data_IF_955996371100
#
_entry.id   IF_955996371100
#
_cell.length_a   1.000
_cell.length_b   1.000
_cell.length_c   1.000
_cell.angle_alpha   90.00
_cell.angle_beta   90.00
_cell.angle_gamma   90.00
#
_symmetry.space_group_name_H-M   'P 1'
#
loop_
_entity.id
_entity.type
_entity.pdbx_description
1 polymer ?
#
# COMPACT_ATOMS: atom_id res chain seq x y z
N UNK A 1 -20.27 6.94 6.01
CA UNK A 1 -19.06 8.58 6.37
C UNK A 1 -18.00 7.33 5.99
N UNK A 2 -17.02 7.62 5.79
CA UNK A 2 -15.53 6.85 5.17
C UNK A 2 -14.39 8.31 5.16
N UNK A 3 -13.02 7.32 5.21
CA UNK A 3 -10.92 8.44 5.44
C UNK A 3 -11.15 7.75 3.66
N UNK A 4 -10.30 8.97 2.95
CA UNK A 4 -9.71 8.57 2.65
C UNK A 4 -7.86 9.45 2.60
N UNK A 5 -7.32 8.38 3.15
CA UNK A 5 -5.67 8.79 3.13
C UNK A 5 -4.63 9.26 2.09
N UNK A 6 -4.85 10.37 1.47
CA UNK A 6 -4.15 10.38 0.08
C UNK A 6 -2.42 10.21 0.40
N UNK A 7 -2.18 10.21 -1.11
CA UNK A 7 -0.86 10.53 -0.88
C UNK A 7 -0.02 11.36 -0.73
N UNK A 8 1.05 11.54 -0.16
CA UNK A 8 2.05 12.58 0.28
C UNK A 8 3.72 12.27 0.08
N UNK A 9 4.46 13.23 0.81
CA UNK A 9 5.88 13.34 0.72
C UNK A 9 6.26 13.31 2.35
N UNK A 10 5.54 13.25 3.23
CA UNK A 10 5.84 13.38 4.55
C UNK A 10 4.64 12.05 5.28
N UNK A 11 5.29 11.47 6.65
CA UNK A 11 4.44 10.72 6.86
C UNK A 11 4.30 11.62 8.73
N UNK A 12 3.11 11.66 9.52
CA UNK A 12 3.24 12.40 11.14
C UNK A 12 2.65 10.76 11.68
N UNK A 13 2.67 11.10 13.29
CA UNK A 13 1.55 10.10 13.93
C UNK A 13 0.77 10.38 14.06
N UNK A 14 -0.44 11.30 13.59
CA UNK A 14 -1.70 11.07 13.23
C UNK A 14 -2.08 10.19 12.52
N UNK A 15 -1.27 9.89 11.36
CA UNK A 15 -1.46 8.97 9.73
C UNK A 15 -1.96 7.67 10.77
N UNK A 16 -0.90 6.79 11.79
CA UNK A 16 -0.70 5.56 12.13
C UNK A 16 -2.05 5.98 12.95
N UNK A 17 -2.50 6.70 13.45
CA UNK A 17 -3.16 7.08 14.45
C UNK A 17 -4.90 6.83 13.87
N UNK A 18 -4.61 7.46 12.76
CA UNK A 18 -6.11 7.61 11.86
C UNK A 18 -6.14 5.93 10.79
N UNK A 19 -5.30 5.26 10.86
CA UNK A 19 -5.37 4.02 10.40
C UNK A 19 -5.92 3.04 11.60
N UNK A 20 -5.18 3.32 13.23
CA UNK A 20 -5.64 2.56 13.69
C UNK A 20 -7.18 2.59 14.48
N UNK A 21 -7.35 3.90 14.17
CA UNK A 21 -8.75 4.61 14.60
C UNK A 21 -10.17 3.99 13.68
N UNK A 22 -9.51 3.82 11.98
CA UNK A 22 -10.76 3.39 11.29
C UNK A 22 -10.34 2.00 11.17
N UNK A 23 -9.87 1.44 11.28
CA UNK A 23 -9.82 -0.27 11.84
C UNK A 23 -10.49 -0.48 13.17
N UNK A 24 -10.25 0.31 14.29
CA UNK A 24 -10.87 -0.02 15.66
C UNK A 24 -12.58 0.40 15.31
N UNK A 25 -12.64 0.89 14.70
CA UNK A 25 -14.07 1.37 14.94
C UNK A 25 -14.81 1.32 13.59
N UNK A 26 -14.24 0.34 12.49
CA UNK A 26 -14.87 -0.30 11.07
C UNK A 26 -15.18 0.50 10.72
N UNK A 27 -14.40 2.01 10.38
CA UNK A 27 -15.02 3.34 9.26
C UNK A 27 -14.19 2.65 7.99
N UNK A 28 -14.84 2.22 6.69
CA UNK A 28 -14.55 2.63 5.47
C UNK A 28 -12.96 3.37 5.48
N UNK A 29 -11.71 2.63 4.96
CA UNK A 29 -10.93 3.75 4.90
C UNK A 29 -10.14 3.18 3.48
N UNK A 30 -9.82 4.23 2.19
CA UNK A 30 -9.19 4.14 1.33
C UNK A 30 -7.81 5.26 1.57
N UNK A 31 -6.43 3.99 1.27
CA UNK A 31 -4.84 4.30 1.17
C UNK A 31 -4.84 4.88 0.24
N UNK A 32 -4.03 5.53 -0.64
CA UNK A 32 -3.53 6.29 -1.80
C UNK A 32 -2.18 6.33 -1.82
N UNK A 33 -1.26 5.66 -2.23
CA UNK A 33 0.02 5.91 -2.21
C UNK A 33 0.64 5.60 -0.91
N UNK A 34 1.05 7.03 -0.38
CA UNK A 34 1.65 7.03 1.05
C UNK A 34 0.23 6.59 2.26
N UNK A 35 -1.17 6.68 1.61
CA UNK A 35 -2.07 6.22 2.83
C UNK A 35 -2.16 4.43 2.66
N UNK A 36 -2.14 3.91 1.62
CA UNK A 36 -1.41 2.59 1.67
C UNK A 36 -0.14 1.80 2.60
N UNK A 37 0.88 2.67 1.73
CA UNK A 37 2.14 2.28 3.07
C UNK A 37 1.54 2.37 4.48
N UNK A 38 1.19 3.38 4.97
CA UNK A 38 0.67 3.81 6.14
C UNK A 38 -0.07 2.80 6.91
N UNK A 39 -0.76 2.28 6.18
CA UNK A 39 -1.27 1.38 6.59
C UNK A 39 -0.76 -0.38 6.68
N UNK A 40 0.04 -0.18 5.72
CA UNK A 40 1.18 -1.40 5.38
C UNK A 40 1.74 -1.82 6.95
N UNK A 41 2.61 -0.04 7.42
CA UNK A 41 3.40 -0.15 8.42
C UNK A 41 2.49 -0.41 10.05
N UNK A 42 1.16 0.53 9.75
CA UNK A 42 0.41 0.21 10.79
C UNK A 42 -0.14 -1.62 11.13
N UNK A 43 0.02 -2.34 9.87
CA UNK A 43 -0.69 -3.71 10.42
C UNK A 43 0.57 -4.13 10.88
N UNK A 44 1.84 -4.29 10.32
CA UNK A 44 2.95 -4.64 11.03
C UNK A 44 3.45 -4.21 12.55
N UNK A 45 3.30 -2.56 13.18
CA UNK A 45 3.06 -2.75 14.39
C UNK A 45 2.11 -3.26 15.37
N UNK A 46 0.47 -3.15 14.64
CA UNK A 46 -0.31 -3.55 15.73
C UNK A 46 -0.59 -5.06 15.35
N UNK A 47 -0.31 -5.89 14.30
CA UNK A 47 -0.48 -7.13 14.20
C UNK A 47 0.88 -7.97 14.57
N UNK A 48 1.66 -7.65 13.91
CA UNK A 48 2.81 -8.45 13.77
C UNK A 48 3.80 -7.80 15.10
N UNK A 49 3.63 -6.82 15.58
CA UNK A 49 4.37 -6.19 17.00
C UNK A 49 5.88 -5.58 16.75
N UNK A 50 5.54 -5.16 15.41
CA UNK A 50 7.18 -4.55 15.24
C UNK A 50 6.66 -3.04 15.13
N UNK A 51 7.27 -2.64 16.61
CA UNK A 51 6.67 -1.45 17.00
C UNK A 51 7.61 -0.47 16.38
N UNK A 52 8.53 -0.41 15.41
CA UNK A 52 9.55 0.19 14.91
C UNK A 52 9.18 0.27 13.27
N UNK A 53 8.49 -0.46 12.59
CA UNK A 53 7.98 -0.75 11.71
C UNK A 53 7.66 0.02 10.52
N UNK A 54 8.47 1.07 9.69
CA UNK A 54 8.70 2.01 8.97
C UNK A 54 8.70 1.79 7.31
N UNK A 55 9.22 2.73 6.87
CA UNK A 55 9.32 2.87 5.40
C UNK A 55 11.08 3.52 5.13
N UNK A 56 11.77 2.87 4.77
CA UNK A 56 12.84 3.54 4.60
C UNK A 56 13.40 4.76 3.71
N UNK A 57 12.01 5.41 3.30
CA UNK A 57 12.14 6.53 3.13
C UNK A 57 12.36 7.59 3.90
N UNK A 58 11.51 7.41 5.17
CA UNK A 58 11.11 8.50 6.24
C UNK A 58 12.41 7.78 7.53
N UNK A 59 12.56 6.75 7.94
CA UNK A 59 13.07 6.30 9.41
C UNK A 59 14.15 4.97 8.50
N UNK A 60 15.54 5.52 7.85
CA UNK A 60 17.18 4.15 7.51
C UNK A 60 17.05 3.58 8.97
N UNK A 61 16.58 3.90 9.93
CA UNK A 61 17.37 3.15 11.19
C UNK A 61 15.90 2.35 11.56
N UNK A 62 15.70 2.08 11.21
CA UNK A 62 14.58 0.89 11.29
C UNK A 62 14.68 0.00 11.41
N UNK A 63 14.35 -1.25 11.93
CA UNK A 63 15.18 -2.45 11.67
C UNK A 63 13.63 -3.95 11.06
N UNK A 64 12.67 -3.05 10.76
CA UNK A 64 11.50 -3.41 10.17
C UNK A 64 11.14 -2.30 8.94
N UNK A 65 12.08 -2.46 8.06
CA UNK A 65 11.74 -1.37 6.65
C UNK A 65 10.37 -2.56 5.63
N UNK A 66 9.15 -2.51 6.36
CA UNK A 66 8.06 -2.79 5.65
C UNK A 66 7.48 -2.33 4.36
N UNK A 67 8.43 -1.28 4.21
CA UNK A 67 7.95 -0.58 2.70
C UNK A 67 9.57 0.01 2.41
N UNK A 68 10.27 -0.13 1.27
CA UNK A 68 11.59 -0.39 1.09
C UNK A 68 11.56 0.15 -0.56
N UNK A 69 12.95 0.01 -0.89
CA UNK A 69 13.06 0.10 -2.47
C UNK A 69 13.34 -1.74 -2.82
N UNK A 70 13.17 -1.65 -3.93
CA UNK A 70 12.78 -2.62 -4.77
C UNK A 70 14.32 -3.56 -4.88
N UNK A 71 14.75 -4.84 -4.40
CA UNK A 71 15.69 -5.64 -4.51
C UNK A 71 17.17 -5.22 -5.09
N UNK A 72 16.16 -5.04 -6.46
CA UNK A 72 17.02 -4.78 -8.41
C UNK A 72 17.30 -3.58 -8.24
N UNK A 73 17.00 -2.53 -6.82
CA UNK A 73 16.74 -0.99 -6.85
C UNK A 73 18.22 -0.69 -5.99
N UNK A 74 18.42 -1.84 -4.84
CA UNK A 74 19.65 -1.82 -3.81
C UNK A 74 20.70 -1.54 -4.82
N UNK A 75 21.46 -0.58 -4.58
CA UNK A 75 22.76 -0.46 -5.15
C UNK A 75 23.23 0.94 -5.47
N UNK A 76 24.17 1.25 -6.35
CA UNK A 76 24.36 2.86 -6.88
C UNK A 76 23.90 3.60 -7.69
N UNK A 77 22.41 3.26 -8.18
CA UNK A 77 21.76 3.17 -8.71
C UNK A 77 21.24 5.08 -8.37
N UNK A 78 21.33 5.78 -9.41
CA UNK A 78 20.87 6.83 -9.00
C UNK A 78 19.36 7.37 -8.49
N UNK A 79 19.27 7.94 -7.50
CA UNK A 79 17.79 7.98 -7.10
C UNK A 79 16.81 8.96 -7.77
N UNK A 80 17.20 9.35 -8.46
CA UNK A 80 15.94 9.94 -9.58
C UNK A 80 16.18 8.69 -11.07
N UNK A 81 16.29 7.51 -11.12
CA UNK A 81 16.46 6.09 -12.06
C UNK A 81 15.58 5.39 -11.19
N UNK A 82 14.79 5.62 -9.73
CA UNK A 82 14.32 4.40 -8.89
C UNK A 82 12.71 4.68 -9.09
N UNK A 83 11.93 6.21 -9.86
CA UNK A 83 10.89 6.48 -9.18
C UNK A 83 10.06 5.73 -10.67
N UNK A 84 8.51 5.25 -9.97
CA UNK A 84 7.90 4.40 -10.29
C UNK A 84 6.70 5.87 -11.07
N UNK A 85 7.04 6.65 -12.26
CA UNK A 85 6.43 7.23 -13.03
C UNK A 85 5.24 6.67 -14.29
N UNK A 86 4.01 6.96 -14.00
CA UNK A 86 3.14 6.93 -15.02
C UNK A 86 2.31 5.49 -15.07
N UNK A 87 1.60 5.27 -16.16
CA UNK A 87 0.77 4.37 -16.22
C UNK A 87 1.87 2.91 -16.52
N UNK A 88 0.97 1.94 -14.72
CA UNK A 88 1.14 0.63 -15.04
C UNK A 88 0.11 -0.46 -14.89
N UNK A 89 -0.17 -1.54 -15.23
CA UNK A 89 -1.17 -2.28 -15.77
C UNK A 89 -0.76 -3.10 -13.49
N UNK A 90 -1.93 -3.29 -13.33
CA UNK A 90 -1.99 -4.10 -12.01
C UNK A 90 -3.09 -5.20 -12.47
N UNK A 91 -2.96 -6.30 -11.77
CA UNK A 91 -3.67 -7.77 -11.54
C UNK A 91 -4.53 -7.63 -10.52
N UNK A 92 -5.86 -7.20 -10.48
CA UNK A 92 -6.62 -7.92 -9.14
C UNK A 92 -6.70 -9.03 -8.89
N UNK A 93 -6.69 -9.19 -7.76
CA UNK A 93 -7.25 -10.62 -7.51
C UNK A 93 -8.57 -10.81 -6.91
N UNK A 94 -9.03 -11.81 -7.46
CA UNK A 94 -10.72 -12.30 -7.50
C UNK A 94 -11.22 -12.60 -6.05
N UNK A 95 -12.07 -11.97 -5.61
CA UNK A 95 -12.91 -12.13 -4.51
C UNK A 95 -12.72 -10.79 -3.65
N UNK A 96 -11.78 -9.83 -3.66
CA UNK A 96 -11.23 -8.74 -3.58
C UNK A 96 -12.29 -7.79 -3.31
N UNK A 97 -12.00 -6.94 -2.61
CA UNK A 97 -12.83 -4.84 -3.06
C UNK A 97 -12.33 -4.31 -4.25
N UNK A 98 -11.19 -4.59 -4.45
CA UNK A 98 -10.79 -3.64 -5.22
C UNK A 98 -11.07 -4.14 -6.47
N UNK A 99 -11.71 -5.56 -7.15
CA UNK A 99 -11.85 -6.44 -8.09
C UNK A 99 -13.25 -5.93 -8.23
N UNK A 100 -14.11 -5.97 -7.38
CA UNK A 100 -15.15 -5.79 -7.02
C UNK A 100 -15.33 -4.24 -7.32
N UNK A 101 -14.56 -3.50 -7.18
CA UNK A 101 -14.79 -1.96 -7.51
C UNK A 101 -14.32 -1.41 -8.64
N UNK A 102 -13.52 -2.24 -9.50
CA UNK A 102 -12.99 -1.87 -10.98
C UNK A 102 -13.86 -3.47 -11.63
N UNK A 103 -14.30 -4.28 -11.59
CA UNK A 103 -15.01 -5.09 -12.28
C UNK A 103 -13.79 -5.87 -13.48
N UNK A 104 -12.96 -5.59 -13.03
CA UNK A 104 -12.29 -6.43 -14.44
C UNK A 104 -10.34 -6.75 -13.19
N UNK A 105 -10.10 -7.73 -14.58
CA UNK A 105 -8.88 -8.32 -13.58
C UNK A 105 -7.37 -7.80 -14.05
N UNK A 106 -7.50 -6.86 -15.24
CA UNK A 106 -6.32 -6.02 -15.71
C UNK A 106 -6.79 -4.70 -15.91
N UNK A 107 -6.08 -3.86 -14.68
CA UNK A 107 -6.25 -2.38 -14.96
C UNK A 107 -4.98 -1.54 -15.05
N UNK A 108 -5.46 -0.19 -15.66
CA UNK A 108 -3.72 0.28 -15.71
C UNK A 108 -4.22 1.59 -14.65
N UNK A 109 -3.29 2.06 -14.03
CA UNK A 109 -3.40 3.56 -13.11
C UNK A 109 -1.79 3.90 -13.01
N UNK A 110 -2.43 5.02 -12.67
CA UNK A 110 -0.85 6.30 -12.69
C UNK A 110 -0.34 5.65 -11.60
N UNK A 111 1.25 6.03 -11.32
CA UNK A 111 1.87 5.72 -10.28
C UNK A 111 2.72 7.58 -10.40
N UNK A 112 3.50 7.15 -8.88
CA UNK A 112 4.22 8.43 -8.74
C UNK A 112 4.90 8.18 -6.83
N UNK A 113 5.63 7.14 -7.60
CA UNK A 113 6.68 6.93 -6.27
C UNK A 113 7.63 6.07 -6.19
N UNK A 114 8.53 5.93 -5.32
CA UNK A 114 10.28 4.91 -5.31
C UNK A 114 10.04 4.04 -4.82
N UNK A 115 9.67 4.19 -3.23
CA UNK A 115 9.46 2.46 -2.40
C UNK A 115 8.09 2.43 -2.19
N UNK A 116 8.05 0.48 -2.42
CA UNK A 116 7.25 -0.35 -2.86
C UNK A 116 7.26 -0.99 -1.61
N UNK A 117 6.11 -1.98 -1.19
CA UNK A 117 6.00 -2.76 -0.24
C UNK A 117 7.01 -4.10 -0.26
N UNK A 118 7.38 -4.39 1.04
CA UNK A 118 8.64 -5.11 0.88
C UNK A 118 8.07 -6.86 1.06
N UNK A 119 8.57 -7.43 -0.14
CA UNK A 119 8.31 -8.64 -0.28
C UNK A 119 8.94 -9.18 1.42
N UNK A 120 9.47 -9.28 1.35
CA UNK A 120 10.31 -10.28 2.77
C UNK A 120 9.38 -10.73 3.63
N UNK A 121 8.18 -9.43 3.91
CA UNK A 121 7.43 -9.50 5.23
C UNK A 121 6.09 -10.21 4.52
N UNK A 122 5.55 -10.27 3.24
CA UNK A 122 4.67 -10.42 2.38
C UNK A 122 4.02 -11.77 2.68
N UNK A 123 4.61 -12.91 2.81
CA UNK A 123 4.02 -14.02 3.54
C UNK A 123 3.27 -13.88 5.02
N UNK A 124 4.50 -13.26 5.53
CA UNK A 124 4.10 -13.02 7.03
C UNK A 124 2.86 -12.27 7.41
N UNK A 125 2.66 -11.20 6.32
CA UNK A 125 1.67 -10.57 6.67
C UNK A 125 0.45 -11.29 6.15
N UNK A 126 0.44 -12.10 5.16
CA UNK A 126 -0.87 -12.65 4.27
C UNK A 126 -1.34 -13.65 5.96
N UNK A 127 0.22 -14.25 6.36
CA UNK A 127 -0.40 -15.41 7.28
C UNK A 127 -1.36 -14.80 8.37
N UNK A 128 -1.22 -13.42 8.66
CA UNK A 128 -1.89 -12.74 9.87
C UNK A 128 -2.76 -12.05 8.84
N UNK A 129 -3.72 -12.24 8.28
CA UNK A 129 -4.70 -11.53 7.66
C UNK A 129 -4.64 -10.77 6.47
N UNK A 130 -3.90 -10.08 6.49
CA UNK A 130 -3.83 -9.20 4.89
C UNK A 130 -3.41 -9.45 4.37
N UNK A 131 -4.95 -9.27 3.15
CA UNK A 131 -4.89 -9.78 1.38
C UNK A 131 -4.12 -8.75 0.73
N UNK A 132 -3.38 -9.21 -0.10
CA UNK A 132 -2.81 -8.90 -1.26
C UNK A 132 -4.12 -8.48 -2.87
N UNK A 133 -4.22 -7.78 -2.72
CA UNK A 133 -5.60 -7.83 -3.72
C UNK A 133 -4.99 -6.88 -4.78
N UNK A 134 -4.13 -6.53 -5.47
CA UNK A 134 -3.37 -6.27 -6.64
C UNK A 134 -2.15 -7.09 -6.27
N UNK A 135 -1.40 -7.06 -7.51
CA UNK A 135 0.38 -7.11 -8.15
C UNK A 135 0.34 -6.39 -9.85
N UNK A 136 1.72 -6.80 -9.16
CA UNK A 136 2.31 -5.99 -10.77
C UNK A 136 1.85 -7.34 -12.00
N UNK A 137 1.96 -7.64 -12.97
CA UNK A 137 1.46 -8.68 -13.69
C UNK A 137 2.83 -10.00 -13.88
N UNK A 138 3.48 -9.80 -13.23
CA UNK A 138 4.59 -10.83 -12.64
C UNK A 138 3.76 -11.45 -11.47
N UNK A 139 3.54 -10.65 -10.63
CA UNK A 139 2.96 -10.93 -9.32
C UNK A 139 4.11 -10.38 -8.48
N UNK A 140 5.55 -9.63 -8.62
CA UNK A 140 6.51 -9.26 -8.57
C UNK A 140 6.21 -7.84 -7.03
N UNK A 141 5.52 -7.23 -7.57
CA UNK A 141 4.70 -6.30 -6.81
C UNK A 141 3.86 -6.29 -5.99
N UNK A 142 3.80 -5.77 -4.85
CA UNK A 142 2.39 -5.51 -4.46
C UNK A 142 1.89 -4.21 -4.29
N UNK A 143 0.57 -3.95 -5.56
CA UNK A 143 -0.19 -2.79 -5.96
C UNK A 143 -1.15 -2.49 -5.27
N UNK A 144 -1.75 -3.28 -4.35
CA UNK A 144 -3.11 -3.26 -3.52
C UNK A 144 -2.99 -4.40 -2.29
N UNK A 145 -3.24 -3.87 -0.77
CA UNK A 145 -3.80 -4.30 -0.29
C UNK A 145 -5.21 -4.34 0.12
N UNK A 146 -5.47 -4.93 1.51
CA UNK A 146 -7.00 -5.29 2.39
C UNK A 146 -7.03 -6.01 3.57
N UNK A 147 -7.78 -5.04 4.29
CA UNK A 147 -7.47 -6.14 5.45
C UNK A 147 -9.56 -6.69 5.62
N UNK A 148 -9.59 -7.92 5.36
CA UNK A 148 -10.92 -8.78 5.11
C UNK A 148 -11.30 -8.79 6.68
N UNK A 149 -12.93 -8.66 6.40
CA UNK A 149 -14.09 -8.60 7.35
C UNK A 149 -14.17 -6.93 8.08
N UNK A 150 -13.97 -5.87 7.31
CA UNK A 150 -14.87 -4.56 6.96
C UNK A 150 -15.35 -4.21 5.87
N UNK A 151 -15.86 -3.51 6.41
CA UNK A 151 -16.95 -2.89 5.28
C UNK A 151 -16.04 -2.69 4.25
N UNK A 152 -14.88 -1.43 4.14
CA UNK A 152 -14.05 -1.35 3.39
C UNK A 152 -13.08 -0.79 3.83
N UNK A 153 -11.75 -1.55 3.92
CA UNK A 153 -10.16 -1.31 3.78
C UNK A 153 -9.34 -1.78 2.91
N UNK A 154 -9.35 -0.68 2.11
CA UNK A 154 -8.37 -0.50 0.49
C UNK A 154 -7.34 0.09 0.80
N UNK A 155 -5.82 -0.44 0.40
CA UNK A 155 -5.05 0.74 0.05
C UNK A 155 -4.30 0.08 -0.95
N UNK A 156 -4.13 1.42 -2.13
CA UNK A 156 -3.72 0.90 -3.05
C UNK A 156 -2.28 1.85 -3.54
N UNK A 157 -1.47 1.64 -4.07
CA UNK A 157 0.19 2.04 -4.45
C UNK A 157 0.03 2.92 -5.40
N UNK A 158 -1.10 3.06 -6.50
CA UNK A 158 -1.17 3.57 -7.35
C UNK A 158 -2.36 5.03 -7.21
N UNK A 159 -2.18 6.23 -7.96
CA UNK A 159 -2.81 7.18 -7.71
C UNK A 159 -4.45 7.27 -9.05
N UNK A 160 -5.44 6.18 -8.30
CA UNK A 160 -6.91 6.45 -9.07
C UNK A 160 -7.57 7.51 -9.40
N UNK A 161 -7.33 8.70 -8.57
CA UNK A 161 -7.83 9.97 -8.58
C UNK A 161 -6.99 10.54 -10.36
N UNK A 162 -6.25 10.23 -10.64
CA UNK A 162 -5.56 10.83 -11.70
C UNK A 162 -6.46 10.60 -13.07
N UNK A 163 -7.23 9.33 -12.77
CA UNK A 163 -7.87 8.70 -14.13
C UNK A 163 -9.39 9.26 -13.65
N UNK A 164 -9.96 9.48 -12.26
CA UNK A 164 -11.26 9.50 -11.75
C UNK A 164 -12.11 10.44 -12.32
N UNK A 165 -13.28 10.44 -13.11
CA UNK A 165 -14.02 11.29 -13.78
C UNK A 165 -15.88 10.76 -13.52
N UNK A 166 -16.65 11.44 -13.48
CA UNK A 166 -17.58 11.38 -13.72
C UNK A 166 -18.25 10.58 -14.75
N UNK A 167 -19.06 9.24 -14.35
CA UNK A 167 -19.69 7.87 -14.97
C UNK A 167 -20.98 8.84 -15.90
#
# INVERSE_FOLDING_TARGET
>A
DGIVMCGGGKIYPYHFQTVAYAVERHIPLLGICLGMQTAVMEFARDVLGYEDADSAEFNEESTHKVIDFMPDQRGNIPKGGTMRLGKYPCITAEGTKLRECYGKEEIDERHRHRYEFNNDYRAEMQNHGLVISGTSPDGRLVEAVELPGRDFHVGVQFHPEFKSRPN
#
